data_IF_855967171894
#
_entry.id   IF_855967171894
#
_cell.length_a   1.000
_cell.length_b   1.000
_cell.length_c   1.000
_cell.angle_alpha   90.00
_cell.angle_beta   90.00
_cell.angle_gamma   90.00
#
_symmetry.space_group_name_H-M   'P 1'
#
loop_
_entity.id
_entity.type
_entity.pdbx_description
1 polymer ?
#
# COMPACT_ATOMS: atom_id res chain seq x y z
N UNK A 1 -6.41 14.16 -11.95
CA UNK A 1 -5.85 12.60 -12.18
C UNK A 1 -5.06 12.94 -11.30
N UNK A 2 -4.46 11.55 -10.50
CA UNK A 2 -3.29 11.28 -9.60
C UNK A 2 -2.11 10.49 -10.33
N UNK A 3 -1.50 11.36 -11.17
CA UNK A 3 -0.57 11.06 -11.55
C UNK A 3 0.34 10.32 -11.25
N UNK A 4 1.01 10.20 -9.67
CA UNK A 4 1.72 9.79 -8.86
C UNK A 4 1.19 8.40 -8.39
N UNK A 5 0.41 7.75 -8.64
CA UNK A 5 -0.19 6.48 -8.39
C UNK A 5 0.19 5.43 -9.79
N UNK A 6 0.61 4.10 -9.46
CA UNK A 6 1.12 2.85 -10.43
C UNK A 6 -0.18 2.93 -10.19
N UNK A 7 -1.02 2.29 -11.71
CA UNK A 7 -2.27 1.74 -11.49
C UNK A 7 -2.22 -0.12 -10.76
N UNK A 8 -3.31 -0.44 -10.28
CA UNK A 8 -3.53 -2.13 -9.99
C UNK A 8 -2.76 -2.83 -10.81
N UNK A 9 -3.72 -2.32 -12.17
CA UNK A 9 -3.78 -3.44 -13.37
C UNK A 9 -2.09 -3.32 -13.83
N UNK A 10 -1.24 -2.52 -13.73
CA UNK A 10 0.12 -2.72 -13.94
C UNK A 10 1.29 -3.34 -13.73
N UNK A 11 0.22 -4.20 -11.97
CA UNK A 11 0.90 -4.84 -10.67
C UNK A 11 0.40 -5.55 -10.97
N UNK A 12 -0.13 -6.50 -11.79
CA UNK A 12 -0.48 -7.99 -11.54
C UNK A 12 0.41 -8.77 -12.23
N UNK A 13 1.51 -8.39 -13.08
CA UNK A 13 2.07 -8.98 -13.87
C UNK A 13 3.42 -9.71 -12.78
N UNK A 14 3.52 -8.41 -11.72
CA UNK A 14 4.24 -8.79 -10.27
C UNK A 14 3.75 -9.60 -9.24
N UNK A 15 2.28 -9.92 -9.31
CA UNK A 15 1.73 -11.16 -9.03
C UNK A 15 2.14 -12.44 -8.28
N UNK A 16 2.99 -13.10 -9.07
CA UNK A 16 3.74 -14.06 -9.08
C UNK A 16 5.10 -14.12 -8.58
N UNK A 17 5.86 -13.32 -8.83
CA UNK A 17 7.18 -12.52 -7.83
C UNK A 17 6.24 -12.35 -6.68
N UNK A 18 5.86 -11.56 -6.17
CA UNK A 18 5.37 -11.35 -4.57
C UNK A 18 4.80 -12.57 -4.36
N UNK A 19 4.43 -13.44 -4.87
CA UNK A 19 3.93 -14.39 -4.12
C UNK A 19 5.23 -15.20 -3.55
N UNK A 20 6.39 -15.09 -4.50
CA UNK A 20 7.37 -16.03 -4.29
C UNK A 20 8.23 -14.40 -3.05
N UNK A 21 7.93 -13.89 -2.62
CA UNK A 21 8.75 -13.08 -2.07
C UNK A 21 7.92 -13.68 -0.30
N UNK A 22 6.80 -13.29 -0.83
CA UNK A 22 5.87 -13.69 0.79
C UNK A 22 6.48 -15.19 1.11
N UNK A 23 6.16 -16.04 0.35
CA UNK A 23 6.63 -16.97 0.47
C UNK A 23 7.87 -17.23 1.75
N UNK A 24 9.07 -16.75 1.05
CA UNK A 24 10.42 -16.42 1.85
C UNK A 24 10.03 -16.20 3.26
N UNK A 25 9.70 -15.46 3.33
CA UNK A 25 8.90 -14.31 4.85
C UNK A 25 7.58 -15.16 5.17
N UNK A 26 6.76 -16.14 5.01
CA UNK A 26 5.85 -16.82 5.23
C UNK A 26 5.49 -17.23 6.85
N UNK A 27 6.67 -16.96 7.97
CA UNK A 27 6.85 -16.77 9.15
C UNK A 27 6.95 -16.03 10.02
N UNK A 28 7.12 -14.25 9.36
CA UNK A 28 7.38 -13.36 10.02
C UNK A 28 6.16 -12.34 9.89
N UNK A 29 5.43 -12.97 9.40
CA UNK A 29 3.88 -12.04 8.62
C UNK A 29 2.61 -12.33 9.71
N UNK A 30 1.94 -11.49 11.04
CA UNK A 30 1.01 -12.42 11.33
C UNK A 30 -0.59 -11.72 10.35
N UNK A 31 -0.49 -10.84 9.72
CA UNK A 31 -1.54 -10.22 8.70
C UNK A 31 -1.69 -11.16 7.26
N UNK A 32 -2.44 -12.26 7.16
CA UNK A 32 -2.99 -13.13 5.84
C UNK A 32 -2.71 -12.04 4.28
N UNK A 33 -2.05 -12.56 3.65
CA UNK A 33 -1.65 -11.63 2.78
C UNK A 33 -2.48 -12.11 1.66
N UNK A 34 -3.74 -13.42 1.75
CA UNK A 34 -4.22 -13.45 0.66
C UNK A 34 -5.88 -13.42 1.44
N UNK A 35 -6.29 -12.69 2.49
CA UNK A 35 -7.57 -12.60 2.65
C UNK A 35 -8.26 -11.55 1.42
N UNK A 36 -9.56 -11.92 1.40
CA UNK A 36 -10.39 -11.68 0.13
C UNK A 36 -10.63 -9.83 0.15
N UNK A 37 -10.80 -9.63 1.37
CA UNK A 37 -10.89 -8.09 1.95
C UNK A 37 -10.12 -7.18 1.74
N UNK A 38 -8.84 -7.31 2.13
CA UNK A 38 -7.98 -6.28 2.29
C UNK A 38 -6.21 -6.96 1.63
N UNK A 39 -6.16 -8.18 1.18
CA UNK A 39 -5.26 -8.92 1.32
C UNK A 39 -4.59 -7.92 -0.36
N UNK A 40 -5.27 -7.70 -1.12
CA UNK A 40 -4.43 -7.16 -2.32
C UNK A 40 -4.09 -5.23 -1.96
N UNK A 41 -4.91 -5.41 -0.73
CA UNK A 41 -4.16 -3.85 -0.32
C UNK A 41 -3.18 -3.92 0.13
N UNK A 42 -2.73 -4.82 0.95
CA UNK A 42 -1.27 -5.01 2.13
C UNK A 42 -0.38 -5.79 0.71
N UNK A 43 -0.57 -6.86 -0.08
CA UNK A 43 0.07 -7.14 -1.06
C UNK A 43 1.06 -5.74 -1.57
N UNK A 44 -0.07 -5.02 -2.09
CA UNK A 44 0.56 -3.55 -2.41
C UNK A 44 1.18 -2.95 -1.85
N UNK A 45 0.57 -2.69 -0.94
CA UNK A 45 1.50 -2.16 0.49
C UNK A 45 3.66 -2.44 0.53
N UNK A 46 3.80 -4.29 0.62
CA UNK A 46 4.76 -4.47 0.90
C UNK A 46 5.38 -4.38 -0.59
N UNK A 47 4.87 -4.38 -1.87
CA UNK A 47 5.65 -4.37 -3.22
C UNK A 47 5.96 -3.08 -3.07
N UNK A 48 5.17 -1.96 -2.81
CA UNK A 48 5.82 -0.52 -2.55
C UNK A 48 6.81 -0.26 -1.53
N UNK A 49 6.61 -0.61 -0.24
CA UNK A 49 7.95 -0.71 0.76
C UNK A 49 8.68 -1.35 1.25
N UNK A 50 8.83 -2.80 0.71
CA UNK A 50 9.77 -3.69 0.95
C UNK A 50 10.34 -4.66 -0.24
N UNK A 51 9.67 -4.24 -1.60
CA UNK A 51 10.12 -5.17 -2.66
C UNK A 51 10.23 -3.96 -3.85
N UNK A 52 10.47 -2.44 -3.47
CA UNK A 52 10.42 -1.83 -4.83
C UNK A 52 11.46 -2.75 -6.17
N UNK A 53 12.28 -3.07 -5.72
CA UNK A 53 13.35 -4.04 -6.50
C UNK A 53 12.27 -4.57 -7.68
N UNK A 54 11.18 -4.96 -7.03
CA UNK A 54 10.39 -6.15 -7.85
C UNK A 54 9.33 -5.21 -9.85
N UNK A 55 9.69 -4.00 -9.21
CA UNK A 55 8.99 -2.99 -9.90
C UNK A 55 9.78 -2.93 -11.09
N UNK A 56 11.40 -2.74 -11.29
CA UNK A 56 11.87 -2.88 -11.87
C UNK A 56 12.38 -3.60 -12.80
N UNK A 57 12.15 -5.16 -12.16
CA UNK A 57 11.77 -6.19 -13.17
C UNK A 57 10.48 -6.41 -13.97
N UNK A 58 9.31 -5.41 -13.57
CA UNK A 58 8.19 -5.50 -14.28
C UNK A 58 8.14 -4.46 -15.97
N UNK A 59 9.52 -3.62 -15.91
CA UNK A 59 9.76 -2.54 -16.30
C UNK A 59 8.88 -1.45 -15.84
N UNK A 60 8.57 -1.69 -14.86
CA UNK A 60 7.70 -0.13 -14.03
C UNK A 60 9.05 0.69 -13.49
N UNK A 61 9.24 1.95 -13.86
CA UNK A 61 10.15 2.60 -12.87
C UNK A 61 9.22 3.55 -11.98
N UNK A 62 9.79 3.24 -10.79
CA UNK A 62 9.08 4.05 -9.85
C UNK A 62 10.01 5.13 -9.64
N UNK A 63 9.95 6.44 -9.42
CA UNK A 63 10.54 7.39 -8.35
C UNK A 63 10.24 7.60 -6.92
N UNK A 64 11.41 8.00 -5.83
CA UNK A 64 10.75 7.75 -4.51
C UNK A 64 9.71 8.05 -3.96
N UNK A 65 9.23 9.68 -4.58
CA UNK A 65 7.72 10.03 -4.47
C UNK A 65 6.94 9.37 -4.54
N UNK A 66 7.24 8.41 -6.22
CA UNK A 66 5.96 7.37 -6.21
C UNK A 66 6.17 6.35 -5.26
N UNK A 67 7.15 6.11 -5.08
CA UNK A 67 7.20 4.94 -3.72
C UNK A 67 6.46 5.03 -2.46
N UNK A 68 6.76 6.68 -2.13
CA UNK A 68 6.55 6.91 -1.01
C UNK A 68 4.46 6.93 -1.14
N UNK A 69 3.99 7.39 -2.09
CA UNK A 69 2.49 8.10 -2.36
C UNK A 69 1.97 6.15 -2.48
N UNK A 70 2.32 5.80 -3.62
CA UNK A 70 2.08 3.93 -3.15
C UNK A 70 1.61 3.41 -2.03
N UNK A 71 2.97 3.85 -1.37
CA UNK A 71 3.01 2.62 -0.26
C UNK A 71 1.86 3.64 0.97
N UNK A 72 1.75 4.60 1.11
CA UNK A 72 0.95 5.44 1.66
C UNK A 72 -0.57 4.93 1.49
N UNK A 73 -0.62 5.22 0.08
CA UNK A 73 -1.88 4.73 -0.66
C UNK A 73 -2.65 3.39 0.17
N UNK A 74 -1.32 2.74 -0.35
CA UNK A 74 -1.98 0.89 -0.06
C UNK A 74 -1.96 0.58 1.63
N UNK A 75 -0.94 1.58 2.01
CA UNK A 75 -1.02 1.34 3.81
C UNK A 75 -2.40 2.21 4.34
N UNK A 76 -3.08 3.15 3.88
CA UNK A 76 -4.65 3.08 4.18
C UNK A 76 -5.44 2.57 3.89
N UNK A 77 -5.36 1.89 2.59
CA UNK A 77 -6.19 1.24 2.22
C UNK A 77 -6.50 0.14 3.42
N UNK A 78 -5.28 -0.31 3.14
CA UNK A 78 -5.32 -1.41 4.32
C UNK A 78 -5.91 -1.59 5.18
N UNK A 79 -5.00 -0.25 6.14
CA UNK A 79 -5.67 0.07 7.34
C UNK A 79 -7.34 -0.31 7.55
N UNK A 80 -7.53 0.94 6.69
CA UNK A 80 -9.76 0.92 6.73
C UNK A 80 -10.38 -0.17 6.34
N UNK A 81 -9.87 -1.06 5.21
CA UNK A 81 -10.27 -2.52 4.79
C UNK A 81 -10.13 -3.78 6.21
N UNK A 82 -8.90 -3.56 7.08
CA UNK A 82 -8.90 -4.12 8.18
C UNK A 82 -9.13 -3.70 8.89
N UNK A 83 -9.54 -2.92 9.40
CA UNK A 83 -10.29 -1.93 10.62
C UNK A 83 -12.06 -2.79 10.11
N UNK A 84 -12.47 -2.23 8.91
CA UNK A 84 -13.62 -3.09 8.47
C UNK A 84 -14.47 -4.61 9.34
N UNK A 85 -13.21 -5.24 9.02
CA UNK A 85 -13.22 -6.75 8.96
C UNK A 85 -12.64 -7.16 10.54
N UNK A 86 -12.14 -6.20 11.19
CA UNK A 86 -11.09 -6.67 12.95
C UNK A 86 -11.63 -5.66 13.69
N UNK A 87 -11.85 -4.92 13.45
CA UNK A 87 -12.34 -4.08 14.34
C UNK A 87 -10.96 -2.58 14.41
N UNK A 88 -10.74 -1.74 15.25
CA UNK A 88 -9.99 -0.93 15.05
C UNK A 88 -8.48 -0.97 15.46
N UNK A 89 -7.46 -0.81 15.03
CA UNK A 89 -6.20 -1.63 15.98
C UNK A 89 -4.93 -0.21 14.99
N UNK A 90 -4.99 0.59 16.48
CA UNK A 90 -4.18 1.68 16.49
C UNK A 90 -3.04 1.86 15.72
N UNK A 91 -2.04 0.25 15.94
CA UNK A 91 -0.80 0.02 15.53
C UNK A 91 -0.72 -0.47 14.16
N UNK A 92 -2.21 -0.51 13.73
CA UNK A 92 -1.89 -0.66 12.06
C UNK A 92 -1.86 1.00 11.55
N UNK A 93 -2.86 1.15 12.45
CA UNK A 93 -3.07 3.11 12.06
C UNK A 93 -1.62 3.74 12.38
N UNK A 94 -0.96 3.42 13.71
CA UNK A 94 0.15 4.32 13.14
C UNK A 94 1.35 3.87 12.57
N UNK A 95 1.21 2.82 11.73
CA UNK A 95 2.09 3.00 10.38
C UNK A 95 1.56 3.68 9.09
N UNK A 96 0.65 3.80 8.96
CA UNK A 96 0.28 4.13 7.86
C UNK A 96 0.80 5.99 8.38
N UNK A 97 0.81 6.83 9.62
CA UNK A 97 1.28 7.56 9.80
C UNK A 97 2.97 7.68 9.82
N UNK A 98 3.37 6.41 10.37
CA UNK A 98 5.15 6.31 10.38
C UNK A 98 5.71 6.59 8.58
N UNK A 99 4.48 6.25 7.72
CA UNK A 99 5.28 5.90 6.13
C UNK A 99 5.63 7.68 5.57
N UNK A 100 4.64 8.81 6.36
CA UNK A 100 4.76 9.99 6.18
C UNK A 100 5.89 10.78 6.79
N UNK A 101 6.00 10.37 7.81
CA UNK A 101 7.13 11.31 8.96
C UNK A 101 8.38 10.77 8.58
N UNK A 102 8.74 9.13 7.97
CA UNK A 102 10.09 8.55 7.80
C UNK A 102 10.62 9.01 6.50
N UNK A 103 10.11 9.83 5.86
CA UNK A 103 10.79 9.92 4.41
C UNK A 103 11.26 11.05 3.85
N UNK A 104 12.22 10.90 3.19
CA UNK A 104 13.49 11.60 3.07
C UNK A 104 12.97 12.84 1.70
N UNK A 105 11.70 12.36 1.16
CA UNK A 105 11.68 13.27 0.22
C UNK A 105 10.51 14.80 0.86
N UNK A 106 10.34 15.50 -0.24
CA UNK A 106 9.93 16.76 0.10
C UNK A 106 8.19 16.44 -0.21
N UNK A 107 7.75 16.12 1.09
CA UNK A 107 5.83 15.94 1.13
C UNK A 107 5.39 16.73 1.20
N UNK A 108 4.23 16.47 -0.30
CA UNK A 108 3.13 17.53 -0.48
C UNK A 108 1.96 17.18 -0.15
N UNK A 109 1.48 17.76 0.95
CA UNK A 109 0.33 17.50 1.92
C UNK A 109 -1.12 17.63 0.58
N UNK A 110 -0.89 18.53 -0.31
CA UNK A 110 -2.00 18.67 -0.98
C UNK A 110 -2.26 17.09 -2.07
N UNK A 111 -1.64 16.41 -2.13
CA UNK A 111 -0.98 15.02 -2.35
C UNK A 111 -2.15 13.73 -1.50
N UNK A 112 -1.02 14.20 0.07
CA UNK A 112 -1.82 13.42 0.88
C UNK A 112 -3.15 13.19 1.60
N UNK A 113 -3.83 14.45 1.27
CA UNK A 113 -5.19 15.20 1.08
C UNK A 113 -5.91 14.11 0.45
N UNK A 114 -5.58 14.31 -1.01
CA UNK A 114 -6.20 13.70 -1.92
C UNK A 114 -6.38 11.99 -2.09
N UNK A 115 -4.96 11.80 -1.66
CA UNK A 115 -5.01 10.10 -1.69
C UNK A 115 -5.79 9.43 -0.55
N UNK A 116 -6.15 9.99 0.67
CA UNK A 116 -6.82 10.03 1.45
C UNK A 116 -8.27 10.10 1.11
N UNK A 117 -9.00 11.18 0.85
CA UNK A 117 -10.16 11.35 0.27
C UNK A 117 -10.33 10.20 -1.20
N UNK A 118 -9.65 9.80 -1.84
CA UNK A 118 -9.67 8.98 -2.72
C UNK A 118 -9.85 7.46 -2.17
N UNK A 119 -9.25 6.76 -0.74
CA UNK A 119 -9.40 5.67 -0.52
C UNK A 119 -10.71 5.74 0.14
N UNK A 120 -11.24 6.98 0.90
CA UNK A 120 -12.60 7.48 1.66
C UNK A 120 -13.75 7.54 0.47
N UNK A 121 -13.58 7.65 -0.64
CA UNK A 121 -14.69 7.25 -1.63
C UNK A 121 -14.70 6.05 -2.38
N UNK A 122 -13.61 5.39 -2.53
CA UNK A 122 -13.60 3.83 -3.27
C UNK A 122 -14.60 3.37 -2.14
N UNK A 123 -14.01 3.47 -0.99
CA UNK A 123 -14.17 2.50 0.05
C UNK A 123 -15.83 2.46 0.50
N UNK A 124 -16.05 3.60 0.02
CA UNK A 124 -17.66 4.58 0.59
C UNK A 124 -17.14 5.15 2.03
N UNK A 125 -17.68 6.20 2.00
CA UNK A 125 -17.24 6.84 3.58
C UNK A 125 -17.67 5.78 4.41
N UNK A 126 -16.97 5.54 5.45
CA UNK A 126 -17.52 4.73 6.67
C UNK A 126 -18.47 5.61 7.36
N UNK A 127 -19.88 4.85 7.90
CA UNK A 127 -21.22 5.06 8.87
C UNK A 127 -20.23 6.46 9.41
#
# INVERSE_FOLDING_TARGET
MNEVLIPDQALVSLDQDLDVMLSSIGGEIVIDPNDPEYGVAFRRYLLFSRWPSLLERGELHATAEELLYNSYYWMLKFSKLHERKHGYDAGIEQQVFKILENTHCNLDWNVVEQLTNLVETELGAGP
#
